data_IF_374062287871
#
_entry.id   IF_374062287871
#
_cell.length_a   1.000
_cell.length_b   1.000
_cell.length_c   1.000
_cell.angle_alpha   90.00
_cell.angle_beta   90.00
_cell.angle_gamma   90.00
#
_symmetry.space_group_name_H-M   'P 1'
#
loop_
_entity.id
_entity.type
_entity.pdbx_description
1 polymer ?
#
# COMPACT_ATOMS: atom_id res chain seq x y z
N UNK A 1 10.64 -16.06 -58.40
CA UNK A 1 10.93 -15.78 -57.40
C UNK A 1 9.92 -15.11 -56.47
N UNK A 2 9.28 -16.23 -56.36
CA UNK A 2 7.89 -16.46 -55.61
C UNK A 2 7.43 -17.41 -54.39
N UNK A 3 8.38 -17.74 -53.57
CA UNK A 3 7.74 -18.81 -52.25
C UNK A 3 8.46 -18.76 -51.20
N UNK A 4 8.28 -17.94 -50.18
CA UNK A 4 8.73 -17.96 -48.74
C UNK A 4 8.00 -17.51 -47.67
N UNK A 5 6.86 -16.61 -48.30
CA UNK A 5 5.84 -16.74 -47.32
C UNK A 5 4.96 -16.97 -46.67
N UNK A 6 5.02 -18.49 -47.19
CA UNK A 6 3.89 -19.31 -46.51
C UNK A 6 4.21 -20.64 -45.21
N UNK A 7 5.11 -20.52 -45.50
CA UNK A 7 6.38 -21.23 -44.54
C UNK A 7 6.24 -20.86 -43.28
N UNK A 8 6.17 -19.88 -42.69
CA UNK A 8 6.21 -19.07 -41.66
C UNK A 8 5.05 -19.25 -40.78
N UNK A 9 3.64 -19.47 -41.26
CA UNK A 9 2.59 -19.28 -40.58
C UNK A 9 2.24 -20.78 -40.00
N UNK A 10 2.89 -21.91 -40.68
CA UNK A 10 2.87 -23.04 -40.61
C UNK A 10 3.42 -23.65 -39.36
N UNK A 11 4.47 -23.23 -38.78
CA UNK A 11 5.09 -23.87 -37.86
C UNK A 11 5.37 -23.45 -36.38
N UNK A 12 4.09 -21.98 -36.39
CA UNK A 12 3.32 -21.30 -34.92
C UNK A 12 2.59 -22.36 -34.48
N UNK A 13 2.00 -23.29 -35.48
CA UNK A 13 0.71 -24.28 -34.78
C UNK A 13 1.08 -25.63 -34.24
N UNK A 14 2.31 -25.66 -34.46
CA UNK A 14 3.11 -27.41 -34.19
C UNK A 14 3.44 -27.50 -32.65
N UNK A 15 3.33 -26.94 -31.61
CA UNK A 15 3.81 -27.13 -30.33
C UNK A 15 3.07 -26.92 -29.53
N UNK A 16 1.85 -27.08 -29.59
CA UNK A 16 0.95 -27.59 -28.44
C UNK A 16 0.18 -28.38 -28.17
N UNK A 17 1.34 -29.73 -27.45
CA UNK A 17 1.07 -30.84 -27.15
C UNK A 17 -0.36 -31.20 -26.69
N UNK A 18 -1.22 -31.84 -26.93
CA UNK A 18 -2.58 -31.88 -26.60
C UNK A 18 -2.87 -32.04 -25.27
N UNK A 19 -3.39 -30.78 -24.58
CA UNK A 19 -3.93 -30.48 -23.12
C UNK A 19 -4.53 -31.85 -22.81
N UNK A 20 -3.85 -32.88 -21.87
CA UNK A 20 -4.68 -34.35 -21.65
C UNK A 20 -5.77 -33.45 -20.37
N UNK A 21 -7.22 -33.70 -21.39
CA UNK A 21 -8.21 -33.21 -20.25
C UNK A 21 -8.58 -34.12 -18.96
N UNK A 22 -8.66 -33.74 -17.95
CA UNK A 22 -8.85 -34.35 -16.71
C UNK A 22 -10.41 -33.61 -16.20
N UNK A 23 -10.77 -34.45 -15.38
CA UNK A 23 -12.01 -33.26 -14.37
C UNK A 23 -11.40 -33.02 -13.15
N UNK A 24 -11.77 -32.07 -12.57
CA UNK A 24 -11.11 -31.39 -11.26
C UNK A 24 -11.25 -32.09 -9.70
N UNK A 25 -12.37 -32.77 -9.68
CA UNK A 25 -12.70 -33.93 -8.59
C UNK A 25 -13.05 -33.10 -7.74
N UNK A 26 -13.63 -33.42 -6.62
CA UNK A 26 -14.35 -32.73 -5.42
C UNK A 26 -14.00 -31.12 -5.59
N UNK A 27 -14.12 -29.99 -4.67
CA UNK A 27 -16.10 -30.44 -5.13
C UNK A 27 -16.83 -29.81 -5.85
N UNK A 28 -16.28 -30.50 -7.44
CA UNK A 28 -16.69 -29.78 -8.82
C UNK A 28 -16.64 -31.14 -9.62
N UNK A 29 -17.26 -32.33 -9.30
CA UNK A 29 -17.40 -33.76 -9.67
C UNK A 29 -18.82 -34.01 -9.51
N UNK A 30 -19.54 -33.40 -9.17
CA UNK A 30 -21.16 -33.56 -9.01
C UNK A 30 -21.91 -34.59 -10.44
N UNK A 31 -22.48 -35.39 -10.14
CA UNK A 31 -22.76 -36.53 -11.20
C UNK A 31 -23.74 -35.81 -11.74
N UNK A 32 -24.77 -34.83 -11.19
CA UNK A 32 -25.76 -34.09 -11.70
C UNK A 32 -25.44 -33.35 -12.18
N UNK A 33 -24.73 -32.65 -11.79
CA UNK A 33 -24.21 -31.27 -12.74
C UNK A 33 -24.90 -31.01 -14.50
N UNK A 34 -24.96 -29.74 -14.95
CA UNK A 34 -26.04 -29.85 -16.17
C UNK A 34 -25.14 -28.93 -17.37
N UNK A 35 -23.50 -28.56 -16.68
CA UNK A 35 -22.71 -28.20 -17.29
C UNK A 35 -21.10 -28.58 -17.17
N UNK A 36 -20.77 -28.10 -17.81
CA UNK A 36 -18.65 -28.44 -17.93
C UNK A 36 -18.12 -26.93 -18.16
N UNK A 37 -17.69 -26.61 -17.37
CA UNK A 37 -16.84 -25.65 -17.66
C UNK A 37 -15.46 -25.96 -17.86
N UNK A 38 -14.43 -25.66 -18.93
CA UNK A 38 -13.16 -26.36 -19.09
C UNK A 38 -12.33 -24.76 -18.81
N UNK A 39 -11.10 -25.46 -18.06
CA UNK A 39 -9.91 -24.29 -17.98
C UNK A 39 -9.41 -24.28 -19.41
N UNK A 40 -8.32 -23.69 -19.25
CA UNK A 40 -7.43 -23.22 -20.16
C UNK A 40 -6.63 -24.65 -20.14
N UNK A 41 -6.15 -25.05 -19.31
CA UNK A 41 -4.94 -25.43 -19.01
C UNK A 41 -5.37 -27.56 -19.43
N UNK A 42 -6.74 -27.48 -19.35
CA UNK A 42 -7.83 -28.91 -19.83
C UNK A 42 -8.65 -29.30 -18.46
N UNK A 43 -9.05 -28.78 -17.57
CA UNK A 43 -9.46 -29.09 -16.25
C UNK A 43 -11.02 -28.55 -16.82
N UNK A 44 -11.42 -29.89 -16.39
CA UNK A 44 -13.35 -29.48 -16.25
C UNK A 44 -14.12 -29.96 -14.71
N UNK A 45 -14.92 -28.83 -14.98
CA UNK A 45 -15.51 -28.70 -13.56
C UNK A 45 -16.99 -28.89 -13.99
N UNK A 46 -17.69 -29.65 -13.03
CA UNK A 46 -18.76 -30.23 -13.51
C UNK A 46 -19.88 -28.57 -12.51
N UNK A 47 -20.78 -28.65 -12.99
CA UNK A 47 -21.14 -27.22 -12.12
C UNK A 47 -22.84 -27.12 -12.69
N UNK A 48 -23.40 -26.18 -11.60
CA UNK A 48 -24.41 -25.61 -12.06
C UNK A 48 -25.04 -24.86 -12.84
N UNK A 49 -25.37 -24.61 -14.04
CA UNK A 49 -25.40 -23.46 -14.74
C UNK A 49 -26.03 -22.20 -14.20
N UNK A 50 -27.67 -22.68 -13.23
CA UNK A 50 -27.88 -21.67 -12.38
C UNK A 50 -27.17 -20.93 -10.83
N UNK A 51 -26.06 -21.46 -10.63
CA UNK A 51 -25.52 -21.11 -9.81
C UNK A 51 -24.55 -20.23 -10.31
N UNK A 52 -23.46 -20.38 -11.35
CA UNK A 52 -23.18 -19.41 -12.04
C UNK A 52 -23.82 -18.48 -13.01
N UNK A 53 -25.17 -18.32 -13.07
CA UNK A 53 -25.96 -17.25 -13.66
C UNK A 53 -26.32 -16.36 -12.28
N UNK A 54 -26.34 -16.89 -11.08
CA UNK A 54 -26.52 -16.16 -10.36
C UNK A 54 -25.76 -15.23 -10.04
N UNK A 55 -24.58 -15.75 -9.55
CA UNK A 55 -23.39 -14.75 -8.96
C UNK A 55 -22.57 -14.32 -9.88
N UNK A 56 -23.33 -14.44 -11.42
CA UNK A 56 -22.28 -13.82 -12.56
C UNK A 56 -22.79 -12.94 -13.26
N UNK A 57 -23.15 -11.93 -13.77
CA UNK A 57 -23.75 -11.49 -15.19
C UNK A 57 -23.46 -11.88 -16.42
N UNK A 58 -22.62 -12.10 -16.72
CA UNK A 58 -21.47 -12.98 -17.82
C UNK A 58 -22.23 -14.07 -17.85
N UNK A 59 -22.00 -15.21 -16.72
CA UNK A 59 -22.20 -16.54 -16.72
C UNK A 59 -24.12 -16.29 -17.73
N UNK A 60 -25.27 -15.44 -16.57
CA UNK A 60 -26.26 -15.59 -16.72
C UNK A 60 -26.57 -14.77 -18.30
N UNK A 61 -25.85 -14.34 -18.78
CA UNK A 61 -26.18 -13.57 -20.29
C UNK A 61 -25.27 -14.59 -21.43
N UNK A 62 -24.46 -15.37 -20.74
CA UNK A 62 -24.19 -16.32 -21.89
C UNK A 62 -24.79 -17.62 -21.75
N UNK A 63 -25.52 -17.84 -20.78
CA UNK A 63 -27.00 -18.92 -20.42
C UNK A 63 -28.10 -18.71 -21.38
N UNK A 64 -28.69 -16.94 -21.75
CA UNK A 64 -29.76 -16.75 -21.48
C UNK A 64 -29.60 -16.57 -23.09
N UNK A 65 -28.55 -16.34 -24.06
CA UNK A 65 -28.37 -16.02 -25.42
C UNK A 65 -29.00 -17.55 -25.94
N UNK A 66 -29.43 -17.86 -26.91
CA UNK A 66 -30.28 -18.93 -27.81
C UNK A 66 -28.39 -19.22 -28.75
N UNK A 67 -27.70 -18.48 -28.55
CA UNK A 67 -26.19 -19.02 -29.05
C UNK A 67 -25.36 -19.75 -28.24
N UNK A 68 -25.79 -20.04 -27.36
CA UNK A 68 -24.81 -21.52 -26.65
C UNK A 68 -24.51 -22.73 -27.66
N UNK A 69 -25.73 -22.98 -28.30
CA UNK A 69 -25.46 -24.26 -29.86
C UNK A 69 -25.01 -23.62 -30.88
N UNK A 70 -24.16 -22.53 -31.04
CA UNK A 70 -23.53 -21.57 -32.16
C UNK A 70 -22.45 -21.39 -31.30
N UNK A 71 -21.69 -20.95 -30.24
CA UNK A 71 -20.70 -20.33 -30.24
C UNK A 71 -19.26 -21.65 -30.87
N UNK A 72 -19.73 -22.83 -31.13
CA UNK A 72 -19.69 -23.71 -32.24
C UNK A 72 -19.08 -23.49 -33.59
N UNK A 73 -19.64 -22.47 -34.20
CA UNK A 73 -19.57 -22.09 -35.40
C UNK A 73 -18.87 -21.03 -35.83
N UNK A 74 -17.32 -21.28 -35.27
CA UNK A 74 -16.21 -20.62 -35.73
C UNK A 74 -15.01 -21.83 -35.78
N UNK A 75 -14.74 -22.62 -37.24
CA UNK A 75 -13.72 -23.24 -37.70
C UNK A 75 -13.77 -24.50 -37.20
N UNK A 76 -14.10 -24.98 -37.80
CA UNK A 76 -13.76 -27.19 -38.08
C UNK A 76 -14.11 -27.99 -37.18
N UNK A 77 -15.04 -28.10 -35.71
CA UNK A 77 -14.94 -28.59 -34.72
C UNK A 77 -16.32 -29.34 -34.88
N UNK A 78 -16.21 -31.15 -34.73
CA UNK A 78 -16.95 -31.81 -34.87
C UNK A 78 -18.04 -31.61 -34.07
N UNK A 79 -18.92 -31.81 -34.11
CA UNK A 79 -19.88 -31.28 -32.43
C UNK A 79 -20.28 -32.32 -31.79
N UNK A 80 -19.40 -33.43 -31.36
CA UNK A 80 -19.00 -34.25 -30.13
C UNK A 80 -17.59 -33.57 -29.70
N UNK A 81 -17.15 -32.27 -29.97
CA UNK A 81 -16.58 -31.82 -29.02
C UNK A 81 -17.01 -30.93 -28.08
N UNK A 82 -17.95 -30.51 -28.42
CA UNK A 82 -18.38 -29.18 -27.46
C UNK A 82 -19.66 -30.04 -26.29
N UNK A 83 -19.74 -31.64 -26.27
CA UNK A 83 -20.45 -31.82 -25.56
C UNK A 83 -19.43 -33.32 -24.47
N UNK A 84 -20.18 -33.68 -23.59
CA UNK A 84 -19.63 -34.50 -22.65
C UNK A 84 -20.53 -35.12 -21.87
N UNK A 85 -20.82 -36.94 -22.24
CA UNK A 85 -21.70 -37.67 -21.54
C UNK A 85 -23.28 -36.83 -21.13
N UNK A 86 -24.03 -35.90 -22.38
CA UNK A 86 -24.67 -34.93 -23.02
C UNK A 86 -24.69 -33.92 -22.24
N UNK A 87 -23.79 -33.13 -21.39
CA UNK A 87 -23.44 -32.21 -20.97
C UNK A 87 -22.66 -30.97 -22.09
N UNK A 88 -23.32 -29.86 -22.30
CA UNK A 88 -22.75 -28.94 -22.47
C UNK A 88 -21.16 -28.18 -22.14
N UNK A 89 -19.89 -28.35 -23.10
CA UNK A 89 -18.56 -27.80 -22.60
C UNK A 89 -18.89 -26.42 -22.78
N UNK A 90 -18.43 -25.72 -21.61
CA UNK A 90 -17.95 -24.09 -21.88
C UNK A 90 -16.18 -24.00 -22.01
N UNK A 91 -15.61 -23.58 -22.72
CA UNK A 91 -13.94 -22.97 -22.38
C UNK A 91 -14.15 -22.14 -22.15
N UNK A 92 -13.12 -21.65 -20.71
CA UNK A 92 -13.04 -20.29 -20.53
C UNK A 92 -11.56 -19.95 -20.71
N UNK A 93 -11.25 -19.01 -20.64
CA UNK A 93 -9.47 -18.27 -20.38
C UNK A 93 -8.28 -18.59 -19.32
N UNK A 94 -9.36 -18.74 -18.00
CA UNK A 94 -8.55 -18.96 -17.03
C UNK A 94 -8.01 -19.93 -16.61
N UNK A 95 -6.91 -20.51 -15.93
CA UNK A 95 -6.63 -21.50 -15.69
C UNK A 95 -7.41 -22.56 -14.61
N UNK A 96 -7.44 -23.46 -14.34
CA UNK A 96 -7.54 -24.36 -13.27
C UNK A 96 -7.61 -23.72 -11.55
N UNK A 97 -6.74 -23.03 -11.38
CA UNK A 97 -6.39 -23.15 -10.70
C UNK A 97 -7.01 -21.17 -9.71
N UNK A 98 -7.69 -20.60 -10.63
CA UNK A 98 -8.13 -19.56 -11.04
C UNK A 98 -9.79 -19.58 -10.88
N UNK A 99 -9.99 -20.72 -11.59
CA UNK A 99 -11.61 -21.33 -11.93
C UNK A 99 -11.75 -22.00 -10.59
N UNK A 100 -10.78 -22.96 -9.86
CA UNK A 100 -11.38 -23.18 -8.25
C UNK A 100 -11.47 -22.16 -7.62
N UNK A 101 -10.42 -21.34 -7.57
CA UNK A 101 -10.70 -20.45 -6.39
C UNK A 101 -11.96 -19.15 -6.59
N UNK A 102 -12.37 -19.07 -7.91
CA UNK A 102 -13.82 -18.26 -8.05
C UNK A 102 -14.89 -19.30 -8.00
N UNK A 103 -15.09 -20.38 -8.15
CA UNK A 103 -15.55 -21.32 -8.04
C UNK A 103 -16.59 -21.81 -6.59
N UNK A 104 -15.27 -21.77 -6.02
CA UNK A 104 -15.18 -21.59 -4.49
C UNK A 104 -16.23 -20.68 -3.66
N UNK A 105 -16.13 -19.38 -4.07
CA UNK A 105 -16.76 -18.33 -3.81
C UNK A 105 -18.42 -18.27 -4.19
N UNK A 106 -19.00 -19.30 -5.16
CA UNK A 106 -20.14 -19.19 -5.70
C UNK A 106 -20.90 -20.08 -4.66
N UNK A 107 -19.91 -21.64 -5.04
CA UNK A 107 -20.13 -22.33 -4.07
C UNK A 107 -21.01 -22.69 -2.78
N UNK A 108 -21.43 -23.58 -2.19
CA UNK A 108 -21.56 -23.57 -0.39
C UNK A 108 -20.68 -24.41 -0.05
N UNK A 109 -19.26 -24.18 -0.61
CA UNK A 109 -17.90 -25.29 -0.42
C UNK A 109 -17.19 -24.85 0.75
N UNK A 110 -16.08 -25.93 0.77
CA UNK A 110 -14.64 -24.82 1.89
C UNK A 110 -14.30 -23.41 0.72
N UNK A 111 -13.75 -22.80 1.56
CA UNK A 111 -13.12 -21.35 1.21
C UNK A 111 -11.76 -22.22 0.24
N UNK A 112 -11.92 -20.74 -0.96
CA UNK A 112 -10.76 -20.97 -1.52
C UNK A 112 -9.52 -20.70 -0.84
N UNK A 113 -8.31 -21.48 -1.28
CA UNK A 113 -7.10 -21.54 -0.39
C UNK A 113 -6.13 -20.22 -1.17
N UNK A 114 -6.62 -19.31 -1.00
CA UNK A 114 -5.08 -17.78 -1.26
C UNK A 114 -4.12 -17.61 -0.56
N UNK A 115 -3.38 -18.22 -1.08
CA UNK A 115 -1.69 -18.44 -0.56
C UNK A 115 -0.79 -17.16 -0.67
N UNK A 116 -1.37 -16.59 -1.70
CA UNK A 116 -0.67 -15.30 -2.57
C UNK A 116 -0.97 -14.04 -2.94
N UNK A 117 -0.11 -13.03 -2.49
CA UNK A 117 -0.85 -11.78 -3.47
C UNK A 117 -0.76 -11.59 -4.92
N UNK A 118 -0.03 -12.84 -5.71
CA UNK A 118 -0.73 -13.37 -7.08
C UNK A 118 -2.00 -14.10 -6.99
N UNK A 119 -2.28 -15.09 -6.39
CA UNK A 119 -3.39 -15.41 -5.73
C UNK A 119 -4.81 -14.32 -5.94
N UNK A 120 -4.62 -13.54 -5.17
CA UNK A 120 -5.48 -12.85 -5.11
C UNK A 120 -5.43 -11.51 -6.14
N UNK A 121 -4.47 -11.25 -6.97
CA UNK A 121 -4.42 -10.39 -8.31
C UNK A 121 -5.69 -11.40 -9.27
N UNK A 122 -5.34 -12.60 -9.48
CA UNK A 122 -5.66 -13.38 -10.31
C UNK A 122 -7.21 -13.70 -10.28
N UNK A 123 -7.94 -13.73 -8.63
CA UNK A 123 -9.00 -13.82 -8.15
C UNK A 123 -9.49 -12.91 -8.42
N UNK A 124 -9.59 -11.53 -8.04
CA UNK A 124 -9.75 -10.40 -8.40
C UNK A 124 -10.43 -9.81 -10.20
N UNK A 125 -9.16 -10.51 -10.63
CA UNK A 125 -9.07 -9.84 -12.24
C UNK A 125 -10.04 -10.92 -12.75
N UNK A 126 -10.50 -11.95 -12.27
CA UNK A 126 -12.06 -13.10 -12.74
C UNK A 126 -13.07 -12.30 -12.13
N UNK A 127 -13.18 -12.02 -10.56
CA UNK A 127 -14.34 -11.88 -10.58
C UNK A 127 -15.27 -10.31 -11.21
N UNK A 128 -13.58 -9.51 -11.74
CA UNK A 128 -13.99 -7.73 -12.25
C UNK A 128 -14.71 -8.30 -13.84
N UNK A 129 -14.00 -9.67 -14.42
CA UNK A 129 -14.14 -10.13 -15.92
C UNK A 129 -15.48 -10.56 -16.31
N UNK A 130 -15.91 -11.67 -14.83
CA UNK A 130 -17.26 -11.98 -15.16
C UNK A 130 -18.07 -11.62 -14.58
N UNK A 131 -18.11 -10.07 -13.63
CA UNK A 131 -19.15 -9.14 -13.67
C UNK A 131 -20.14 -9.61 -12.06
N UNK A 132 -18.65 -10.17 -11.39
CA UNK A 132 -19.66 -10.31 -10.14
C UNK A 132 -20.47 -9.04 -9.69
N UNK A 133 -21.40 -8.58 -9.35
CA UNK A 133 -22.02 -7.76 -8.64
C UNK A 133 -21.47 -7.02 -7.21
N UNK A 134 -21.31 -8.11 -6.49
CA UNK A 134 -21.34 -7.66 -4.92
C UNK A 134 -19.81 -8.23 -4.97
N UNK A 135 -18.34 -8.01 -4.46
CA UNK A 135 -17.62 -9.04 -3.83
C UNK A 135 -18.11 -9.88 -2.99
N UNK A 136 -17.59 -11.17 -2.95
CA UNK A 136 -18.62 -12.26 -1.21
C UNK A 136 -17.67 -11.22 0.04
N UNK A 137 -18.07 -11.27 0.60
CA UNK A 137 -17.13 -11.18 2.06
C UNK A 137 -15.84 -11.81 2.18
N UNK A 138 -16.08 -13.00 1.97
CA UNK A 138 -14.82 -14.01 2.46
C UNK A 138 -13.61 -12.84 1.26
N UNK A 139 -13.86 -12.57 0.47
CA UNK A 139 -12.71 -12.01 -0.65
C UNK A 139 -12.10 -10.58 0.75
N UNK A 140 -13.04 -10.05 1.11
CA UNK A 140 -12.46 -9.00 2.27
C UNK A 140 -11.69 -9.75 3.31
N UNK A 141 -12.59 -10.79 3.72
CA UNK A 141 -11.72 -11.51 5.18
C UNK A 141 -10.13 -11.69 4.48
N UNK A 142 -9.80 -12.47 3.17
CA UNK A 142 -8.70 -13.03 2.78
C UNK A 142 -7.86 -11.74 2.35
N UNK A 143 -8.39 -10.77 1.82
CA UNK A 143 -7.34 -9.35 1.63
C UNK A 143 -7.36 -8.55 3.21
N UNK A 144 -8.10 -8.52 4.42
CA UNK A 144 -7.42 -7.97 5.50
C UNK A 144 -6.97 -8.82 6.26
N UNK A 145 -6.86 -10.56 6.00
CA UNK A 145 -5.51 -11.32 6.46
C UNK A 145 -4.25 -11.29 5.80
N UNK A 146 -4.08 -10.78 4.52
CA UNK A 146 -3.04 -10.18 3.68
C UNK A 146 -2.36 -8.82 4.11
N UNK A 147 -3.31 -7.92 4.51
CA UNK A 147 -3.00 -6.62 5.24
C UNK A 147 -1.89 -6.45 5.75
N UNK A 148 -1.74 -7.12 6.94
CA UNK A 148 -0.54 -6.89 7.82
C UNK A 148 0.79 -7.58 7.16
N UNK A 149 0.75 -8.22 5.85
CA UNK A 149 2.06 -8.63 5.29
C UNK A 149 2.60 -7.88 4.10
N UNK A 150 1.67 -6.96 3.02
CA UNK A 150 1.84 -6.52 2.19
C UNK A 150 0.42 -5.26 1.86
N UNK A 151 0.77 -3.88 2.98
CA UNK A 151 0.19 -3.51 3.54
C UNK A 151 0.18 -2.02 2.45
N UNK A 152 0.91 -1.88 1.54
CA UNK A 152 0.95 -1.25 0.47
C UNK A 152 0.26 -1.70 -0.74
N UNK A 153 0.97 -2.73 -1.50
CA UNK A 153 0.12 -3.12 -2.05
C UNK A 153 -1.61 -3.46 -2.19
N UNK A 154 -1.92 -4.03 -0.95
CA UNK A 154 -3.10 -4.21 -0.50
C UNK A 154 -4.17 -2.94 -0.72
N UNK A 155 -3.47 -2.05 -0.11
CA UNK A 155 -4.02 -0.42 -0.16
C UNK A 155 -3.89 -0.27 -1.71
N UNK A 156 -3.60 -0.26 -3.02
CA UNK A 156 -3.53 0.30 -3.62
C UNK A 156 -4.66 -1.01 -4.35
N UNK A 157 -4.63 -1.84 -4.53
CA UNK A 157 -5.50 -3.10 -4.49
C UNK A 157 -7.03 -3.08 -4.15
N UNK A 158 -7.60 -2.61 -2.86
CA UNK A 158 -8.56 -2.27 -2.35
C UNK A 158 -9.15 -0.95 -2.78
N UNK A 159 -8.70 0.03 -2.86
CA UNK A 159 -9.23 1.45 -3.51
C UNK A 159 -8.84 1.05 -5.05
N UNK A 160 -7.97 0.58 -6.18
CA UNK A 160 -8.99 -0.03 -7.40
C UNK A 160 -10.16 -0.60 -7.18
N UNK A 161 -10.59 -1.38 -6.62
CA UNK A 161 -11.45 -2.28 -6.43
C UNK A 161 -12.86 -1.80 -5.74
N UNK A 162 -12.58 -0.39 -4.89
CA UNK A 162 -13.36 0.12 -4.18
C UNK A 162 -14.10 -0.40 -2.81
N UNK A 163 -12.97 -0.92 -2.16
CA UNK A 163 -13.23 -2.26 -0.49
C UNK A 163 -12.49 -1.17 0.12
N UNK A 164 -13.84 -0.17 0.46
CA UNK A 164 -13.29 1.02 1.20
C UNK A 164 -12.55 0.38 2.73
N UNK A 165 -13.28 -0.40 3.71
CA UNK A 165 -13.49 -1.10 4.80
C UNK A 165 -11.59 -1.62 4.56
N UNK A 166 -10.78 -2.51 3.77
CA UNK A 166 -9.98 -3.16 3.77
C UNK A 166 -8.89 -1.62 3.48
N UNK A 167 -9.38 -1.32 1.94
CA UNK A 167 -8.44 0.14 1.97
C UNK A 167 -7.69 0.99 2.99
N UNK A 168 -9.47 1.41 4.00
CA UNK A 168 -8.55 2.15 5.06
C UNK A 168 -8.17 1.33 6.15
N UNK A 169 -8.10 -0.49 6.54
CA UNK A 169 -7.34 -0.89 7.47
C UNK A 169 -6.19 -0.83 7.02
N UNK A 170 -5.78 -1.39 5.76
CA UNK A 170 -3.97 -1.12 4.72
C UNK A 170 -3.46 0.30 4.78
N UNK A 171 -4.20 1.19 4.92
CA UNK A 171 -3.78 2.73 4.61
C UNK A 171 -3.02 3.05 6.35
N UNK A 172 -3.64 2.72 6.95
CA UNK A 172 -3.20 2.94 9.02
C UNK A 172 -1.87 1.69 8.77
N UNK A 173 -1.94 0.57 8.32
CA UNK A 173 -0.62 -0.06 8.45
C UNK A 173 0.32 0.67 7.41
N UNK A 174 -0.36 1.56 6.10
CA UNK A 174 0.75 2.00 5.41
C UNK A 174 1.86 2.60 6.30
N UNK A 175 1.49 3.49 7.31
CA UNK A 175 1.75 4.76 8.28
C UNK A 175 3.16 4.34 8.86
N UNK A 176 3.13 2.56 9.15
CA UNK A 176 4.43 2.28 9.29
C UNK A 176 5.76 2.23 8.86
N UNK A 177 5.78 2.84 7.50
CA UNK A 177 6.61 2.55 6.03
C UNK A 177 6.97 4.02 5.19
N UNK A 178 7.66 3.95 5.04
CA UNK A 178 8.07 5.61 4.40
C UNK A 178 7.17 5.67 2.98
N UNK A 179 6.70 6.29 2.89
CA UNK A 179 5.62 6.38 1.72
C UNK A 179 6.01 5.96 0.52
N UNK A 180 7.36 5.55 0.23
CA UNK A 180 8.10 5.57 -0.97
C UNK A 180 9.23 4.92 -1.94
N UNK A 181 9.70 4.40 -0.53
CA UNK A 181 11.47 4.42 -0.65
C UNK A 181 11.91 3.26 0.17
N UNK A 182 10.77 2.33 1.35
CA UNK A 182 11.16 1.40 1.53
C UNK A 182 10.71 -0.10 1.34
N UNK A 183 11.07 -0.81 0.42
CA UNK A 183 10.77 -2.53 0.80
C UNK A 183 9.72 -3.17 0.05
N UNK A 184 8.90 -2.71 -0.22
CA UNK A 184 7.15 -3.31 -0.50
C UNK A 184 6.42 -2.28 -1.28
N UNK A 185 6.89 -1.90 -2.86
CA UNK A 185 6.22 -1.10 -3.42
C UNK A 185 4.92 -1.77 -4.54
N UNK A 186 4.10 -1.44 -4.20
CA UNK A 186 2.80 -1.96 -5.50
C UNK A 186 3.57 -1.88 -6.95
N UNK A 187 3.17 -3.16 -7.20
CA UNK A 187 3.70 -3.56 -8.78
C UNK A 187 3.33 -2.55 -9.87
N UNK A 188 4.22 -2.48 -10.99
CA UNK A 188 3.40 -1.75 -12.17
C UNK A 188 2.19 -2.46 -12.31
N UNK A 189 1.48 -3.74 -12.13
CA UNK A 189 0.49 -4.29 -12.36
C UNK A 189 -0.41 -4.15 -11.57
N UNK A 190 0.14 -3.73 -9.80
CA UNK A 190 -1.30 -3.34 -9.27
C UNK A 190 -1.73 -1.97 -9.62
N UNK A 191 -0.47 -1.10 -9.87
CA UNK A 191 -0.60 0.63 -10.38
C UNK A 191 -1.55 0.52 -11.68
N UNK A 192 -1.34 -0.47 -12.64
CA UNK A 192 -2.19 -0.51 -13.97
C UNK A 192 -3.92 -0.30 -12.92
N UNK A 193 -4.37 0.44 -13.63
CA UNK A 193 -5.92 0.67 -13.45
C UNK A 193 -6.56 1.35 -11.97
N UNK A 194 -5.37 1.66 -11.23
CA UNK A 194 -5.94 2.60 -10.14
C UNK A 194 -6.15 3.55 -10.96
N UNK A 195 -7.11 4.60 -10.63
CA UNK A 195 -7.08 6.21 -11.00
C UNK A 195 -6.26 7.02 -9.78
N UNK A 196 -5.39 8.12 -10.98
CA UNK A 196 -4.55 8.96 -10.25
C UNK A 196 -5.03 9.61 -8.98
N UNK A 197 -6.64 9.65 -9.00
CA UNK A 197 -7.14 10.35 -8.33
C UNK A 197 -7.18 9.82 -6.79
N UNK A 198 -7.49 8.32 -6.92
CA UNK A 198 -7.26 7.54 -5.80
C UNK A 198 -6.12 7.28 -5.47
N UNK A 199 -4.97 7.11 -6.51
CA UNK A 199 -3.80 7.23 -5.81
C UNK A 199 -3.04 8.35 -4.94
N UNK A 200 -3.62 9.90 -5.56
CA UNK A 200 -3.41 10.61 -4.80
C UNK A 200 -3.67 10.79 -3.19
N UNK A 201 -5.27 10.59 -3.06
CA UNK A 201 -5.78 10.32 -1.97
C UNK A 201 -4.87 9.31 -0.85
N UNK A 202 -4.02 7.97 -0.83
CA UNK A 202 -3.08 7.47 -0.64
C UNK A 202 -2.24 8.39 -0.21
N UNK A 203 -1.60 9.23 -1.04
CA UNK A 203 -0.29 10.32 -0.50
C UNK A 203 -1.29 11.42 0.22
N UNK A 204 -2.12 12.01 0.02
CA UNK A 204 -2.31 12.87 1.30
C UNK A 204 -2.19 12.29 2.13
N UNK A 205 -3.49 11.31 2.26
CA UNK A 205 -3.55 10.59 4.01
C UNK A 205 -2.14 10.50 4.37
N UNK A 206 -1.46 9.80 3.91
CA UNK A 206 -0.14 9.59 4.87
C UNK A 206 0.42 10.71 5.14
N UNK A 207 0.73 11.94 3.94
CA UNK A 207 0.96 13.58 4.38
C UNK A 207 0.16 13.82 5.72
N UNK A 208 -0.90 13.81 5.82
CA UNK A 208 -1.62 14.28 6.97
C UNK A 208 -1.22 13.75 7.90
N UNK A 209 -1.56 12.35 8.07
CA UNK A 209 -1.03 11.63 9.54
C UNK A 209 0.22 12.11 9.32
N UNK A 210 1.12 12.45 8.68
CA UNK A 210 2.76 13.18 9.13
C UNK A 210 2.82 14.08 9.64
N UNK A 211 2.11 14.81 8.84
CA UNK A 211 1.82 16.17 9.38
C UNK A 211 1.79 16.32 11.10
N UNK A 212 -0.08 15.79 11.15
CA UNK A 212 -0.47 15.48 12.80
C UNK A 212 0.49 14.84 13.40
N UNK A 213 1.36 13.84 13.04
CA UNK A 213 2.40 13.07 13.99
C UNK A 213 3.12 14.01 14.32
N UNK A 214 3.95 15.21 13.52
CA UNK A 214 5.37 15.90 13.68
C UNK A 214 4.52 17.07 14.41
N UNK A 215 3.24 17.27 14.62
CA UNK A 215 2.76 18.69 15.14
C UNK A 215 2.67 18.28 17.03
N UNK A 216 2.49 16.87 17.02
CA UNK A 216 2.05 16.24 18.49
C UNK A 216 3.53 16.50 19.11
N UNK A 217 4.62 16.60 18.35
CA UNK A 217 5.84 16.34 19.46
C UNK A 217 6.08 17.79 18.73
N UNK A 218 6.18 18.44 18.31
CA UNK A 218 5.98 20.11 18.20
C UNK A 218 6.16 21.29 19.71
N UNK A 219 4.50 20.44 19.97
CA UNK A 219 3.86 21.24 20.48
C UNK A 219 3.51 20.31 22.04
N UNK A 220 3.81 20.41 23.20
CA UNK A 220 3.69 20.28 24.57
C UNK A 220 2.57 20.20 25.47
N UNK A 221 1.92 21.24 25.06
CA UNK A 221 0.64 21.76 25.56
C UNK A 221 -0.10 20.70 26.07
N UNK A 222 -0.09 19.03 25.75
CA UNK A 222 -1.46 18.66 25.78
C UNK A 222 -0.64 17.42 27.02
N UNK A 223 0.60 18.28 27.82
CA UNK A 223 1.01 16.78 29.20
C UNK A 223 1.53 18.03 29.81
N UNK A 224 1.49 17.20 31.33
CA UNK A 224 2.04 17.95 32.62
C UNK A 224 3.81 18.36 32.21
N UNK A 225 3.88 19.31 32.43
CA UNK A 225 5.77 19.86 32.45
C UNK A 225 6.68 19.10 33.32
N UNK A 226 6.09 18.16 34.64
CA UNK A 226 6.93 17.43 35.60
C UNK A 226 6.60 16.15 34.55
N UNK A 227 6.20 15.85 33.88
CA UNK A 227 6.03 14.42 32.83
C UNK A 227 7.43 14.52 32.33
N UNK A 228 7.91 15.62 31.84
CA UNK A 228 9.06 15.39 30.88
C UNK A 228 10.53 16.04 31.44
N UNK A 229 10.97 14.82 31.30
CA UNK A 229 12.65 14.55 32.25
C UNK A 229 13.46 15.76 31.67
N UNK A 230 13.93 16.09 32.91
CA UNK A 230 15.04 17.56 33.54
C UNK A 230 13.99 18.67 33.28
N UNK A 231 13.17 18.62 32.58
CA UNK A 231 11.88 20.10 32.54
C UNK A 231 12.31 20.35 33.70
N UNK A 232 12.08 22.01 33.76
CA UNK A 232 12.04 22.91 34.91
C UNK A 232 11.44 24.33 34.30
N UNK A 233 10.38 24.71 35.27
CA UNK A 233 9.68 25.23 35.44
C UNK A 233 10.32 26.99 34.86
N UNK A 234 10.09 28.02 34.10
CA UNK A 234 10.75 29.04 34.17
C UNK A 234 11.11 30.55 35.02
N UNK A 235 11.84 30.80 35.43
CA UNK A 235 12.33 30.98 36.61
C UNK A 235 12.50 30.42 38.02
N UNK A 236 12.05 29.36 37.96
CA UNK A 236 12.89 28.23 39.05
C UNK A 236 14.68 27.88 39.09
N UNK A 237 14.62 27.93 40.25
CA UNK A 237 16.68 28.03 40.02
C UNK A 237 17.24 26.55 39.03
N UNK A 238 18.14 26.70 38.50
CA UNK A 238 18.56 25.23 37.97
C UNK A 238 19.09 24.34 38.83
N UNK A 239 18.92 23.37 38.95
CA UNK A 239 18.89 21.98 39.88
C UNK A 239 20.62 21.97 40.16
N UNK A 240 21.01 21.81 41.30
CA UNK A 240 22.39 21.77 41.42
C UNK A 240 23.08 20.99 41.12
N UNK A 241 24.47 21.69 40.04
CA UNK A 241 25.18 20.90 39.25
C UNK A 241 24.72 20.74 37.91
N UNK A 242 23.46 20.63 37.65
CA UNK A 242 23.04 20.88 36.13
C UNK A 242 23.08 21.85 35.15
N UNK A 243 24.30 21.89 34.30
CA UNK A 243 24.10 22.91 33.18
C UNK A 243 22.91 22.66 31.94
N UNK A 244 22.70 21.75 31.82
CA UNK A 244 21.61 21.67 30.66
C UNK A 244 20.30 22.41 30.57
N UNK A 245 20.58 22.32 31.97
CA UNK A 245 18.72 23.63 32.16
C UNK A 245 18.71 24.80 31.40
N UNK A 246 19.98 24.90 30.64
CA UNK A 246 19.58 26.28 29.72
C UNK A 246 19.20 26.20 28.38
N UNK A 247 18.66 24.82 28.15
CA UNK A 247 18.13 24.92 27.08
C UNK A 247 16.75 25.74 26.65
N UNK A 248 15.94 25.47 25.45
CA UNK A 248 15.02 25.80 24.70
C UNK A 248 14.38 26.08 25.82
N UNK A 249 12.77 27.02 25.81
CA UNK A 249 12.13 27.56 26.59
C UNK A 249 10.63 27.42 25.64
N UNK A 250 9.87 26.39 26.40
CA UNK A 250 8.52 25.27 25.72
C UNK A 250 7.72 25.80 26.72
N UNK A 251 6.54 26.33 25.94
CA UNK A 251 4.95 26.72 26.87
C UNK A 251 5.13 25.05 26.95
N UNK A 252 4.15 24.87 28.55
CA UNK A 252 4.02 23.67 28.39
C UNK A 252 2.40 23.70 29.50
N UNK A 253 1.43 22.86 29.08
CA UNK A 253 0.83 22.80 30.38
C UNK A 253 0.70 22.08 31.55
N UNK A 254 0.46 23.40 32.83
CA UNK A 254 0.83 23.16 34.19
C UNK A 254 -0.92 23.12 34.48
N UNK A 255 -0.89 21.97 35.46
CA UNK A 255 -1.63 21.32 35.81
C UNK A 255 -1.78 22.44 37.38
N UNK A 256 -2.48 23.22 37.66
CA UNK A 256 -2.37 23.81 39.15
C UNK A 256 -4.07 23.47 39.72
N UNK A 257 -4.30 22.37 40.63
CA UNK A 257 -4.80 21.44 41.76
C UNK A 257 -5.38 22.63 42.26
N UNK A 258 -5.25 24.28 42.64
CA UNK A 258 -5.86 25.28 43.19
C UNK A 258 -6.62 26.13 42.41
N UNK A 259 -6.29 25.75 40.98
CA UNK A 259 -7.39 26.87 40.00
C UNK A 259 -8.37 26.12 39.29
N UNK A 260 -8.29 25.00 39.02
CA UNK A 260 -9.28 24.00 38.36
C UNK A 260 -9.24 24.02 36.68
N UNK A 261 -8.56 25.07 36.63
CA UNK A 261 -8.08 24.91 35.14
C UNK A 261 -6.99 24.81 34.31
N UNK A 262 -6.43 24.41 33.29
CA UNK A 262 -5.07 24.12 32.79
C UNK A 262 -4.62 25.34 32.95
N UNK A 263 -3.17 25.65 32.93
CA UNK A 263 -2.72 27.09 32.58
C UNK A 263 -1.35 26.94 31.77
N UNK A 264 -1.26 27.82 31.19
CA UNK A 264 -0.15 27.35 30.13
C UNK A 264 1.32 28.22 31.06
N UNK A 265 2.43 27.44 31.03
CA UNK A 265 3.61 27.95 31.89
C UNK A 265 4.84 27.70 30.87
N UNK A 266 5.92 28.35 30.98
CA UNK A 266 6.80 28.27 30.28
C UNK A 266 8.21 27.43 31.26
N UNK A 267 8.90 26.62 30.33
CA UNK A 267 8.99 25.27 31.02
C UNK A 267 11.02 25.38 29.80
N UNK A 268 11.63 25.48 30.77
CA UNK A 268 12.99 24.92 30.55
C UNK A 268 13.07 23.61 29.88
N UNK A 269 13.65 23.50 28.75
CA UNK A 269 13.65 22.22 28.36
C UNK A 269 15.53 21.47 27.86
N UNK A 270 15.72 20.40 28.36
CA UNK A 270 16.96 20.45 28.12
C UNK A 270 17.69 20.09 26.50
N UNK A 271 18.57 20.17 26.21
CA UNK A 271 18.88 19.59 25.04
C UNK A 271 18.67 18.38 24.57
N UNK A 272 19.65 17.47 25.04
CA UNK A 272 18.46 16.15 24.91
C UNK A 272 17.43 15.81 24.84
N UNK A 273 16.35 16.62 25.47
CA UNK A 273 15.04 15.71 25.52
C UNK A 273 14.43 16.85 24.46
N UNK A 274 14.94 17.89 23.99
CA UNK A 274 14.52 18.75 22.35
C UNK A 274 14.76 17.99 20.61
N UNK A 275 16.78 17.61 21.24
CA UNK A 275 17.39 17.18 20.19
C UNK A 275 16.49 15.35 20.15
N UNK A 276 15.64 15.22 20.98
CA UNK A 276 14.96 13.50 20.84
C UNK A 276 13.91 14.19 20.07
N UNK A 277 13.07 15.12 20.39
CA UNK A 277 12.01 15.93 20.38
C UNK A 277 12.17 15.78 18.60
N UNK A 278 13.30 16.93 17.93
CA UNK A 278 13.41 16.66 16.73
C UNK A 278 13.78 15.70 16.26
N UNK A 279 14.78 14.60 16.64
CA UNK A 279 15.01 13.44 16.09
C UNK A 279 13.56 12.96 15.86
N UNK A 280 12.39 12.76 16.55
CA UNK A 280 11.31 12.12 16.38
C UNK A 280 10.53 12.80 15.66
N UNK A 281 10.37 14.14 15.23
CA UNK A 281 9.67 14.73 14.12
C UNK A 281 10.09 14.70 12.73
N UNK A 282 11.74 14.34 12.62
CA UNK A 282 12.38 13.96 11.27
C UNK A 282 11.83 12.50 11.26
N UNK A 283 11.83 11.56 12.39
CA UNK A 283 11.31 10.17 11.59
C UNK A 283 10.07 10.44 11.05
N UNK A 284 8.81 10.90 12.18
CA UNK A 284 7.59 11.05 12.29
C UNK A 284 7.10 11.59 10.87
N UNK A 285 7.62 12.34 10.00
CA UNK A 285 7.56 12.75 8.34
C UNK A 285 7.60 11.49 7.73
N UNK A 286 8.71 10.81 8.24
CA UNK A 286 9.08 9.46 6.71
C UNK A 286 8.13 8.47 7.06
N UNK A 287 8.00 8.21 8.75
CA UNK A 287 7.23 7.22 8.97
C UNK A 287 6.12 7.65 9.91
N UNK A 288 4.71 8.00 9.58
CA UNK A 288 4.02 8.40 10.67
C UNK A 288 3.73 6.84 11.18
N UNK A 289 4.14 6.61 12.51
CA UNK A 289 3.47 5.63 13.66
C UNK A 289 4.05 5.72 14.55
N UNK A 290 3.18 6.45 15.78
CA UNK A 290 3.37 6.32 17.28
C UNK A 290 4.82 5.08 17.37
N UNK A 291 4.68 3.95 16.50
CA UNK A 291 6.21 3.17 17.16
C UNK A 291 7.38 3.57 16.81
N UNK A 292 7.42 4.64 15.97
CA UNK A 292 8.79 5.68 15.69
C UNK A 292 9.35 6.65 16.78
N UNK A 293 8.64 6.43 17.92
CA UNK A 293 8.98 7.50 19.00
C UNK A 293 9.68 6.75 19.86
N UNK A 294 9.29 5.31 19.83
CA UNK A 294 9.54 4.24 21.03
C UNK A 294 11.00 3.23 20.39
N UNK A 295 11.60 3.12 18.82
CA UNK A 295 12.82 2.85 18.46
C UNK A 295 14.07 3.32 19.16
N UNK A 296 14.52 2.46 19.80
CA UNK A 296 15.85 2.21 20.69
C UNK A 296 17.05 3.07 19.92
N UNK A 297 16.87 2.87 18.39
CA UNK A 297 18.17 3.64 17.43
C UNK A 297 17.67 5.05 18.17
N UNK A 298 16.62 5.34 18.27
CA UNK A 298 15.97 7.34 17.93
C UNK A 298 16.20 7.79 19.68
N UNK A 299 15.85 6.73 20.70
CA UNK A 299 16.14 7.11 22.17
C UNK A 299 17.56 7.40 22.31
N UNK A 300 18.21 5.95 22.27
CA UNK A 300 19.33 5.58 22.86
C UNK A 300 20.66 6.54 23.35
N UNK A 301 20.47 7.58 22.05
CA UNK A 301 21.78 8.58 22.06
C UNK A 301 21.56 9.42 22.84
N UNK A 302 20.25 9.79 22.57
CA UNK A 302 19.71 10.87 23.79
C UNK A 302 19.79 10.22 25.46
N UNK A 303 19.31 9.51 25.44
CA UNK A 303 20.01 8.51 26.89
C UNK A 303 21.29 8.62 27.42
N UNK A 304 21.97 8.43 26.22
CA UNK A 304 23.52 8.42 26.26
C UNK A 304 24.35 9.98 26.84
N UNK A 305 23.47 11.24 25.79
CA UNK A 305 23.65 12.31 26.39
C UNK A 305 23.41 12.91 27.70
N UNK A 306 22.07 11.91 27.95
CA UNK A 306 21.83 12.67 29.71
C UNK A 306 22.45 11.89 30.84
N UNK A 307 23.24 10.81 30.31
CA UNK A 307 24.04 10.84 31.39
C UNK A 307 25.52 11.00 31.67
N UNK A 308 25.90 12.47 30.80
CA UNK A 308 26.76 13.24 31.26
C UNK A 308 26.49 14.08 32.22
N UNK A 309 25.10 13.93 32.58
CA UNK A 309 24.57 15.38 33.63
C UNK A 309 24.10 14.09 34.49
N UNK A 310 25.04 14.37 36.17
CA UNK A 310 24.19 13.78 36.88
C UNK A 310 22.88 13.73 37.17
N UNK A 311 22.63 14.97 36.84
CA UNK A 311 21.09 15.17 37.12
C UNK A 311 20.04 14.43 36.26
N UNK A 312 20.59 15.06 35.27
CA UNK A 312 19.97 14.32 33.76
C UNK A 312 19.67 12.48 33.30
N UNK A 313 20.90 11.83 34.33
CA UNK A 313 20.88 10.94 34.25
C UNK A 313 19.99 10.20 35.47
N UNK A 314 19.87 10.68 36.16
CA UNK A 314 18.62 10.17 37.04
C UNK A 314 17.46 10.59 36.77
N UNK A 315 16.82 11.81 35.69
CA UNK A 315 15.83 12.00 35.28
C UNK A 315 15.33 10.89 34.79
N UNK A 316 16.40 10.39 33.46
CA UNK A 316 16.45 9.86 32.09
C UNK A 316 16.04 8.07 33.53
N UNK A 317 16.32 7.97 34.50
CA UNK A 317 15.99 6.71 35.01
C UNK A 317 14.91 6.94 35.49
N UNK A 318 14.46 7.89 36.35
CA UNK A 318 13.60 7.84 37.53
C UNK A 318 12.57 8.23 37.41
N UNK A 319 12.30 9.47 35.94
CA UNK A 319 11.07 9.31 35.11
C UNK A 319 10.88 9.07 33.94
N UNK A 320 11.45 7.66 34.15
CA UNK A 320 11.96 6.75 32.70
C UNK A 320 11.69 7.23 31.73
N UNK A 321 12.40 7.61 30.82
CA UNK A 321 12.36 8.07 29.24
C UNK A 321 11.04 6.90 28.44
N UNK A 322 11.44 5.81 28.77
CA UNK A 322 10.25 5.19 28.11
C UNK A 322 9.13 5.52 28.41
N UNK A 323 8.42 6.55 29.69
CA UNK A 323 7.11 6.57 30.30
C UNK A 323 7.15 8.30 29.47
N UNK A 324 7.87 9.04 29.52
CA UNK A 324 7.80 10.00 28.22
C UNK A 324 7.47 9.21 26.79
N UNK A 325 8.35 8.83 26.57
CA UNK A 325 7.89 8.38 24.88
C UNK A 325 6.95 7.58 25.06
N UNK A 326 6.22 6.82 26.09
CA UNK A 326 4.68 5.96 25.52
C UNK A 326 3.79 7.68 25.82
N UNK A 327 4.03 8.21 26.39
CA UNK A 327 3.03 8.96 26.07
C UNK A 327 2.79 9.90 24.81
N UNK A 328 4.19 10.44 24.39
CA UNK A 328 4.25 10.69 22.91
C UNK A 328 3.62 9.93 22.04
N UNK A 329 3.58 8.55 22.30
CA UNK A 329 3.35 7.76 21.57
C UNK A 329 1.51 7.64 21.40
N UNK A 330 1.22 7.54 22.66
CA UNK A 330 -0.04 7.27 22.72
C UNK A 330 -0.74 8.91 22.02
N UNK A 331 -0.34 10.32 22.46
CA UNK A 331 -0.21 11.41 21.77
C UNK A 331 -0.43 11.08 20.40
N UNK A 332 0.60 10.74 19.01
CA UNK A 332 0.76 10.79 18.23
C UNK A 332 -0.61 9.56 17.82
N UNK A 333 -0.60 8.29 17.89
CA UNK A 333 -1.98 7.42 17.86
C UNK A 333 -3.01 8.45 18.26
N UNK A 334 -3.31 8.96 18.78
CA UNK A 334 -4.51 9.67 18.67
C UNK A 334 -4.97 11.17 17.94
N UNK A 335 -3.44 11.70 17.67
CA UNK A 335 -3.64 12.74 16.29
C UNK A 335 -3.53 12.21 14.95
N UNK A 336 -3.14 10.82 15.08
CA UNK A 336 -3.19 10.39 13.32
C UNK A 336 -4.84 9.49 13.34
N UNK A 337 -5.74 9.15 14.66
CA UNK A 337 -7.00 8.49 14.70
C UNK A 337 -8.02 9.71 14.38
N UNK A 338 -7.80 11.60 14.52
CA UNK A 338 -8.08 11.97 14.20
C UNK A 338 -8.25 12.57 13.14
N UNK A 339 -7.43 12.34 11.82
CA UNK A 339 -7.19 12.13 10.30
C UNK A 339 -8.12 11.55 9.75
N UNK A 340 -8.93 11.70 8.92
CA UNK A 340 -10.03 11.36 8.39
C UNK A 340 -10.12 10.47 7.13
N UNK A 341 -9.70 9.16 7.20
CA UNK A 341 -9.71 8.68 6.07
C UNK A 341 -10.60 8.70 4.33
N UNK A 342 -10.52 9.36 3.58
CA UNK A 342 -11.42 9.98 2.66
C UNK A 342 -10.96 8.94 1.31
N UNK A 343 -10.50 7.71 1.61
CA UNK A 343 -9.98 6.94 0.01
C UNK A 343 -10.97 6.67 -1.04
N UNK A 344 -12.12 6.77 -0.72
CA UNK A 344 -13.65 6.49 -1.40
C UNK A 344 -14.54 7.81 -1.74
N UNK A 345 -14.16 8.52 -1.06
CA UNK A 345 -15.10 9.92 -1.40
C UNK A 345 -15.61 10.21 -2.32
N UNK A 346 -16.68 10.10 -3.12
CA UNK A 346 -16.77 10.86 -4.05
C UNK A 346 -16.10 12.25 -4.57
N UNK A 347 -15.90 12.57 -5.43
CA UNK A 347 -15.45 13.92 -5.78
C UNK A 347 -16.88 14.75 -5.92
N UNK A 348 -17.03 15.76 -5.10
CA UNK A 348 -17.52 17.08 -5.21
C UNK A 348 -18.03 17.08 -3.74
N UNK A 349 -17.74 18.91 -3.40
CA UNK A 349 -18.22 19.17 -2.34
C UNK A 349 -17.20 19.32 -1.10
N UNK A 350 -16.51 19.67 -1.45
CA UNK A 350 -15.62 20.40 0.11
C UNK A 350 -14.82 21.50 -0.41
N UNK A 351 -15.19 22.92 -0.54
CA UNK A 351 -14.52 24.48 -1.40
C UNK A 351 -14.45 24.38 0.38
N UNK A 352 -12.69 24.33 0.82
CA UNK A 352 -12.14 24.48 1.58
C UNK A 352 -11.00 23.68 2.00
N UNK A 353 -9.92 24.56 0.86
CA UNK A 353 -8.77 24.29 0.65
C UNK A 353 -8.22 25.25 2.02
N UNK A 354 -7.49 24.29 2.64
CA UNK A 354 -6.40 24.41 3.91
C UNK A 354 -5.02 25.08 3.19
N UNK A 355 -4.51 26.42 3.21
CA UNK A 355 -3.18 27.12 2.67
C UNK A 355 -2.26 25.56 2.85
N UNK A 356 -2.09 24.71 1.73
CA UNK A 356 -0.76 24.51 1.94
C UNK A 356 0.24 25.25 1.39
N UNK A 357 1.21 24.95 2.37
CA UNK A 357 2.66 25.90 1.25
C UNK A 357 3.38 24.84 0.99
N UNK A 358 3.26 24.58 -0.02
CA UNK A 358 4.20 24.35 -1.32
C UNK A 358 5.75 24.48 -1.21
N UNK A 359 6.25 23.66 -0.74
CA UNK A 359 7.67 23.84 -0.71
C UNK A 359 7.96 23.24 -1.80
N UNK A 360 8.46 24.50 -3.06
CA UNK A 360 9.17 24.62 -4.22
C UNK A 360 10.38 23.71 -3.82
N UNK A 361 10.71 22.59 -4.01
CA UNK A 361 12.14 21.77 -4.43
C UNK A 361 12.34 22.55 -5.90
N UNK A 362 13.33 23.92 -5.82
CA UNK A 362 13.50 24.66 -6.52
C UNK A 362 14.85 23.62 -7.58
N UNK A 363 14.64 22.36 -8.36
CA UNK A 363 15.17 21.93 -9.17
C UNK A 363 15.73 22.72 -10.42
N UNK A 364 16.57 23.82 -10.01
CA UNK A 364 16.96 24.48 -11.12
C UNK A 364 18.41 25.47 -10.56
N UNK A 365 19.60 23.94 -10.67
CA UNK A 365 20.28 24.88 -10.09
C UNK A 365 21.88 23.70 -9.91
N UNK A 366 21.86 22.90 -11.55
CA UNK A 366 22.82 22.27 -11.61
C UNK A 366 23.70 22.66 -12.90
N UNK A 367 24.71 23.40 -12.99
CA UNK A 367 25.07 23.85 -14.10
C UNK A 367 26.43 22.89 -14.62
N UNK A 368 25.27 22.61 -16.01
CA UNK A 368 26.12 21.58 -17.21
C UNK A 368 27.07 22.26 -17.48
N UNK A 369 28.62 21.72 -17.50
CA UNK A 369 30.37 22.47 -17.85
C UNK A 369 29.81 22.00 -19.57
N UNK A 370 30.13 23.17 -20.04
CA UNK A 370 30.24 23.89 -21.47
C UNK A 370 31.42 23.25 -22.12
N UNK A 371 31.43 22.27 -22.93
CA UNK A 371 32.58 21.91 -23.91
C UNK A 371 32.28 22.88 -25.38
N UNK A 372 33.60 23.83 -24.49
CA UNK A 372 33.93 24.71 -26.46
C UNK A 372 35.43 25.24 -25.92
N UNK A 373 36.29 24.35 -26.51
CA UNK A 373 37.92 24.38 -26.86
C UNK A 373 37.72 24.08 -28.23
N UNK A 374 37.65 24.74 -28.98
CA UNK A 374 38.00 24.76 -30.73
C UNK A 374 39.17 24.05 -30.97
N UNK A 375 39.03 23.18 -32.49
CA UNK A 375 40.06 22.73 -33.11
C UNK A 375 41.19 23.59 -33.67
N UNK A 376 42.01 23.35 -33.52
CA UNK A 376 43.29 23.87 -34.47
C UNK A 376 44.26 22.76 -34.84
N UNK A 377 43.89 22.47 -35.71
CA UNK A 377 45.13 21.67 -36.93
C UNK A 377 45.75 22.45 -37.43
N UNK A 378 47.15 22.23 -37.67
CA UNK A 378 48.10 22.72 -38.10
C UNK A 378 48.85 21.94 -39.11
N UNK A 379 48.58 20.71 -39.73
CA UNK A 379 49.45 20.45 -40.90
C UNK A 379 48.91 20.52 -42.26
N UNK A 380 48.82 21.37 -42.82
CA UNK A 380 49.08 20.83 -44.57
C UNK A 380 48.69 22.31 -45.43
N UNK A 381 50.27 22.26 -46.13
CA UNK A 381 50.11 23.14 -47.78
C UNK A 381 51.45 23.78 -47.78
N UNK A 382 52.43 23.53 -48.67
CA UNK A 382 52.65 23.00 -49.63
C UNK A 382 54.12 23.19 -49.73
N UNK A 383 54.34 22.10 -50.97
CA UNK A 383 55.01 21.86 -52.33
C UNK A 383 55.68 20.78 -52.83
N UNK A 384 55.10 20.83 -54.06
CA UNK A 384 55.73 19.52 -54.87
C UNK A 384 57.08 20.19 -55.67
N UNK A 385 58.02 19.43 -55.85
CA UNK A 385 58.60 19.34 -57.07
C UNK A 385 59.77 18.10 -57.27
N UNK A 386 59.36 17.27 -58.41
CA UNK A 386 60.73 16.80 -59.11
C UNK A 386 62.30 16.57 -58.55
N UNK A 387 62.27 15.03 -59.56
CA UNK A 387 63.61 14.40 -59.81
C UNK A 387 64.13 13.29 -58.74
#
# INVERSE_FOLDING_TARGET
MSTTSESSIAYDRLLESPTVVRNAGPPFDDIDADIIIRSSDGVDFLLYGIILAKASKVFKDMFSTPSTSLLSSGLNHHPEDDHKDGRPIIRLTENSHVLDMMFRLFYPVDRPKVTSISDIRLLLQALDKYLVDSLPETVEAILMDAVEREPQTICVIACRYDLTRVANAAAKLTLRDPLLYAGLCPSDDDLAYISAAKYRRILLYHQQCSERAAEAVQSLLWMDGRSIPSAVADGSPSPNGCTCSRGEKWAISSYDRKRGAPNISMYRVTDWVTGYLRRCERGLRERPHWGTVLDDKLLLPFVKMAADCAHCERTAVDLQMHKFSQQLADKIKSAIEQVKNRLHDHPLQDSGLPSVSLIFLDVDRFPYPSESTAVEDPYHQVSASSS
#
